data_IF_109787061541
#
_entry.id   IF_109787061541
#
_cell.length_a   1.000
_cell.length_b   1.000
_cell.length_c   1.000
_cell.angle_alpha   90.00
_cell.angle_beta   90.00
_cell.angle_gamma   90.00
#
_symmetry.space_group_name_H-M   'P 1'
#
loop_
_entity.id
_entity.type
_entity.pdbx_description
1 polymer ?
#
# COMPACT_ATOMS: atom_id res chain seq x y z
N UNK A 1 19.57 28.00 23.17
CA UNK A 1 19.15 26.92 23.41
C UNK A 1 17.71 26.53 23.60
N UNK A 2 16.64 26.10 23.09
CA UNK A 2 15.59 25.46 23.08
C UNK A 2 15.58 24.23 24.12
N UNK A 3 15.04 24.14 25.41
CA UNK A 3 15.20 22.71 26.24
C UNK A 3 14.68 22.20 25.66
N UNK A 4 14.74 20.98 25.06
CA UNK A 4 13.68 20.01 24.12
C UNK A 4 12.90 19.34 25.53
N UNK A 5 11.63 19.43 25.67
CA UNK A 5 11.19 18.52 26.41
C UNK A 5 11.45 17.31 26.64
N UNK A 6 11.15 16.01 28.13
CA UNK A 6 11.50 15.57 27.93
C UNK A 6 10.80 14.23 27.37
N UNK A 7 11.20 13.27 26.65
CA UNK A 7 10.74 12.19 25.62
C UNK A 7 9.75 11.19 26.96
N UNK A 8 8.78 11.67 26.82
CA UNK A 8 7.44 11.02 27.75
C UNK A 8 7.60 9.68 27.54
N UNK A 9 7.81 8.81 26.69
CA UNK A 9 7.93 7.58 25.80
C UNK A 9 8.99 7.03 26.60
N UNK A 10 10.46 7.87 26.59
CA UNK A 10 11.37 7.10 26.91
C UNK A 10 11.79 6.81 27.71
N UNK A 11 11.15 7.74 28.54
CA UNK A 11 11.36 7.85 30.48
C UNK A 11 10.71 6.70 31.10
N UNK A 12 9.39 6.20 30.48
CA UNK A 12 8.69 4.96 30.99
C UNK A 12 8.91 3.95 30.44
N UNK A 13 9.91 4.03 29.49
CA UNK A 13 10.01 2.68 28.62
C UNK A 13 10.83 1.68 29.84
N UNK A 14 10.28 0.59 29.69
CA UNK A 14 11.01 -0.61 30.77
C UNK A 14 12.72 -0.67 30.25
N UNK A 15 13.86 -1.19 30.98
CA UNK A 15 14.96 -1.35 30.81
C UNK A 15 15.17 -2.65 29.39
N UNK A 16 15.58 -2.29 28.18
CA UNK A 16 15.28 -2.49 27.04
C UNK A 16 16.10 -4.25 27.34
N UNK A 17 17.08 -4.05 28.24
CA UNK A 17 18.27 -4.96 29.18
C UNK A 17 17.21 -6.50 29.97
N UNK A 18 16.28 -5.87 30.07
CA UNK A 18 15.12 -6.42 31.51
C UNK A 18 14.48 -7.43 30.01
N UNK A 19 13.88 -6.68 29.03
CA UNK A 19 13.04 -6.72 27.84
C UNK A 19 13.48 -7.83 27.38
N UNK A 20 14.53 -8.17 26.99
CA UNK A 20 15.87 -9.22 26.07
C UNK A 20 15.88 -10.20 27.13
N UNK A 21 16.10 -10.16 28.44
CA UNK A 21 15.75 -11.51 29.18
C UNK A 21 15.08 -11.96 29.58
N UNK A 22 13.85 -11.21 29.55
CA UNK A 22 11.84 -11.70 29.49
C UNK A 22 12.16 -12.26 27.97
N UNK A 23 12.53 -11.92 27.17
CA UNK A 23 12.07 -12.58 25.79
C UNK A 23 12.86 -13.92 25.64
N UNK A 24 13.92 -13.99 26.41
CA UNK A 24 15.04 -15.23 25.85
C UNK A 24 14.25 -16.17 27.04
N UNK A 25 14.06 -15.15 28.01
CA UNK A 25 13.45 -16.42 29.27
C UNK A 25 11.91 -17.49 28.51
N UNK A 26 11.02 -16.28 27.99
CA UNK A 26 9.85 -16.64 27.50
C UNK A 26 9.97 -17.53 25.87
N UNK A 27 11.04 -17.55 25.47
CA UNK A 27 11.52 -18.26 23.88
C UNK A 27 11.90 -19.43 24.41
N UNK A 28 12.63 -20.11 25.87
CA UNK A 28 13.75 -21.03 26.14
C UNK A 28 12.12 -21.85 27.30
N UNK A 29 11.61 -21.42 27.52
CA UNK A 29 11.01 -21.56 28.97
C UNK A 29 11.94 -21.85 30.18
N UNK A 30 12.67 -21.19 30.16
CA UNK A 30 13.59 -22.20 31.33
C UNK A 30 14.41 -20.83 31.31
N UNK A 31 14.78 -20.34 32.88
CA UNK A 31 15.89 -19.16 33.02
C UNK A 31 17.33 -19.58 32.92
N UNK A 32 17.53 -21.16 32.87
CA UNK A 32 19.15 -21.43 32.99
C UNK A 32 19.26 -21.48 31.44
N UNK A 33 18.50 -22.11 30.42
CA UNK A 33 18.69 -22.22 29.16
C UNK A 33 18.65 -20.61 28.49
N UNK A 34 17.82 -19.54 28.96
CA UNK A 34 18.24 -18.13 28.75
C UNK A 34 19.27 -17.61 28.82
N UNK A 35 19.69 -17.87 29.90
CA UNK A 35 21.29 -17.35 31.13
C UNK A 35 22.13 -17.72 29.62
N UNK A 36 22.48 -18.82 29.29
CA UNK A 36 23.09 -19.76 28.70
C UNK A 36 22.79 -18.97 26.98
N UNK A 37 21.93 -19.07 26.65
CA UNK A 37 21.52 -18.13 25.31
C UNK A 37 22.08 -16.34 25.33
N UNK A 38 22.17 -15.90 26.40
CA UNK A 38 22.80 -14.30 26.35
C UNK A 38 24.04 -14.64 26.69
N UNK A 39 24.65 -15.58 27.63
CA UNK A 39 25.95 -15.51 28.14
C UNK A 39 25.98 -14.75 29.54
N UNK A 40 25.12 -15.15 30.15
CA UNK A 40 24.99 -14.49 31.27
C UNK A 40 24.84 -15.83 32.39
N UNK A 41 24.51 -15.07 33.74
CA UNK A 41 24.03 -16.13 34.96
C UNK A 41 22.47 -16.10 34.93
N UNK A 42 22.29 -17.18 35.86
CA UNK A 42 20.27 -17.23 35.62
C UNK A 42 19.78 -16.57 36.94
N UNK A 43 20.91 -16.28 37.85
CA UNK A 43 20.58 -15.38 38.81
C UNK A 43 20.44 -13.59 38.13
N UNK A 44 20.87 -13.30 37.01
CA UNK A 44 21.16 -12.20 36.18
C UNK A 44 19.41 -11.75 35.62
N UNK A 45 19.77 -13.20 35.03
CA UNK A 45 18.16 -13.09 34.23
C UNK A 45 16.94 -13.14 35.26
N UNK A 46 16.85 -13.93 36.17
CA UNK A 46 16.02 -13.97 37.31
C UNK A 46 15.53 -12.27 37.99
N UNK A 47 16.87 -12.10 38.21
CA UNK A 47 16.58 -10.61 38.69
C UNK A 47 16.40 -9.59 37.44
N UNK A 48 16.35 -9.29 36.61
CA UNK A 48 16.20 -8.76 35.05
C UNK A 48 14.73 -8.99 35.09
N UNK A 49 14.13 -10.02 35.32
CA UNK A 49 12.98 -10.26 34.99
C UNK A 49 12.28 -10.05 36.15
N UNK A 50 12.74 -10.00 37.25
CA UNK A 50 12.01 -9.09 38.08
C UNK A 50 12.14 -7.68 38.46
N UNK A 51 12.96 -6.94 37.81
CA UNK A 51 12.72 -5.57 37.33
C UNK A 51 12.22 -4.95 36.71
N UNK A 52 11.73 -5.87 35.61
CA UNK A 52 10.60 -6.11 34.31
C UNK A 52 9.43 -6.04 35.13
N UNK A 53 9.31 -6.88 35.95
CA UNK A 53 7.69 -7.35 36.50
C UNK A 53 7.52 -5.77 37.18
N UNK A 54 8.17 -5.57 37.53
CA UNK A 54 8.38 -4.45 38.87
C UNK A 54 8.08 -3.32 38.28
N UNK A 55 8.66 -3.16 37.16
CA UNK A 55 8.42 -1.99 36.09
C UNK A 55 7.09 -1.41 35.73
N UNK A 56 6.60 -2.55 35.35
CA UNK A 56 5.17 -3.10 34.79
C UNK A 56 4.03 -3.43 36.06
N UNK A 57 4.14 -3.30 37.02
CA UNK A 57 3.46 -3.52 37.69
C UNK A 57 2.42 -4.76 37.68
N UNK A 58 3.17 -5.89 37.19
CA UNK A 58 2.21 -7.73 37.26
C UNK A 58 3.29 -8.59 36.57
N UNK A 59 2.68 -9.97 36.58
CA UNK A 59 3.84 -10.94 36.95
C UNK A 59 3.59 -11.17 35.45
N UNK A 60 4.91 -11.50 34.94
CA UNK A 60 4.81 -12.34 33.45
C UNK A 60 4.83 -13.67 33.66
N UNK A 61 5.40 -14.26 34.52
CA UNK A 61 5.56 -15.51 34.39
C UNK A 61 5.02 -16.08 36.20
N UNK A 62 4.43 -17.24 35.70
CA UNK A 62 3.95 -18.21 36.65
C UNK A 62 4.97 -18.87 37.32
N UNK A 63 4.84 -18.24 38.73
CA UNK A 63 5.64 -18.70 39.55
C UNK A 63 5.41 -20.25 40.61
N UNK A 64 4.01 -20.80 40.50
CA UNK A 64 3.84 -21.69 41.11
C UNK A 64 3.97 -23.26 40.29
N UNK A 65 5.20 -23.69 40.58
CA UNK A 65 5.10 -25.16 39.65
C UNK A 65 6.83 -25.43 39.53
N UNK A 66 7.08 -26.33 39.22
CA UNK A 66 8.11 -27.05 38.18
C UNK A 66 8.37 -26.56 37.08
N UNK A 67 7.85 -26.00 36.20
CA UNK A 67 7.50 -25.53 34.53
C UNK A 67 7.53 -23.64 35.10
N UNK A 68 8.41 -23.50 33.79
CA UNK A 68 8.52 -21.62 33.65
C UNK A 68 7.01 -21.96 32.53
N UNK A 69 6.23 -21.14 33.16
CA UNK A 69 5.24 -20.76 31.74
C UNK A 69 4.85 -19.34 32.24
N UNK A 70 4.50 -18.60 31.08
CA UNK A 70 3.81 -17.23 30.84
C UNK A 70 2.66 -17.50 31.72
N UNK A 71 2.57 -15.59 32.30
CA UNK A 71 0.92 -15.64 32.37
C UNK A 71 0.09 -14.97 31.04
N UNK A 72 -1.01 -14.74 31.51
CA UNK A 72 -1.77 -13.90 30.11
C UNK A 72 -1.03 -12.77 30.26
N UNK A 73 -0.54 -11.93 30.45
CA UNK A 73 -0.06 -10.37 30.54
C UNK A 73 1.64 -10.92 30.40
N UNK A 74 2.10 -12.05 30.29
CA UNK A 74 3.38 -12.35 30.00
C UNK A 74 3.53 -12.55 28.12
N UNK A 75 2.34 -13.88 27.90
CA UNK A 75 2.55 -13.81 26.84
C UNK A 75 1.87 -13.06 25.63
N UNK A 76 1.26 -11.98 25.78
CA UNK A 76 0.77 -10.45 25.34
C UNK A 76 2.25 -9.83 25.15
N UNK A 77 2.48 -9.40 26.41
CA UNK A 77 4.26 -8.52 26.09
C UNK A 77 4.79 -9.26 25.32
N UNK A 78 4.93 -10.42 25.57
CA UNK A 78 6.29 -11.49 24.75
C UNK A 78 5.75 -11.18 23.24
N UNK A 79 4.79 -11.16 22.65
CA UNK A 79 4.41 -10.79 21.35
C UNK A 79 4.72 -10.35 20.93
N UNK A 80 4.60 -8.92 21.33
CA UNK A 80 4.78 -7.26 21.19
C UNK A 80 6.88 -7.04 21.30
N UNK A 81 7.00 -7.85 22.44
CA UNK A 81 8.64 -7.03 22.66
C UNK A 81 9.08 -8.06 22.08
N UNK A 82 8.98 -9.61 21.29
CA UNK A 82 9.72 -9.98 20.29
C UNK A 82 9.70 -9.32 18.79
N UNK A 83 8.42 -8.78 18.28
CA UNK A 83 8.66 -8.13 17.38
C UNK A 83 9.68 -7.38 17.25
N UNK A 84 9.57 -6.71 18.09
CA UNK A 84 9.78 -5.50 18.68
C UNK A 84 11.53 -5.49 18.56
N UNK A 85 12.13 -6.05 19.30
CA UNK A 85 13.51 -6.82 18.76
C UNK A 85 13.96 -7.35 17.53
N UNK A 86 13.33 -8.00 16.62
CA UNK A 86 13.26 -8.05 15.74
C UNK A 86 13.50 -7.49 14.44
N UNK A 87 12.08 -6.41 14.74
CA UNK A 87 12.37 -5.44 14.29
C UNK A 87 13.78 -4.31 13.88
N UNK A 88 14.10 -4.25 15.89
CA UNK A 88 15.87 -3.32 15.68
C UNK A 88 16.45 -4.62 15.19
N UNK A 89 16.79 -5.43 15.45
CA UNK A 89 17.96 -6.40 15.10
C UNK A 89 17.94 -6.41 13.17
N UNK A 90 17.08 -6.36 12.73
CA UNK A 90 16.30 -5.95 10.85
C UNK A 90 17.07 -4.93 10.31
N UNK A 91 16.99 -4.04 11.46
CA UNK A 91 17.40 -1.90 10.80
C UNK A 91 18.88 -2.36 10.96
N UNK A 92 19.44 -2.96 12.33
CA UNK A 92 20.86 -3.11 12.30
C UNK A 92 21.34 -3.82 11.34
N UNK A 93 21.01 -4.76 10.72
CA UNK A 93 21.32 -5.61 9.50
C UNK A 93 21.72 -5.20 8.86
N UNK A 94 20.53 -4.16 8.51
CA UNK A 94 20.86 -3.28 7.06
C UNK A 94 22.06 -2.30 7.04
N UNK A 95 21.78 -1.47 8.21
CA UNK A 95 22.81 -0.87 8.36
C UNK A 95 24.24 -1.06 8.50
N UNK A 96 24.76 -2.92 8.81
CA UNK A 96 25.59 -3.00 8.50
C UNK A 96 26.07 -4.00 6.92
N UNK A 97 24.61 -4.74 6.05
CA UNK A 97 25.00 -4.63 4.51
C UNK A 97 25.18 -3.54 3.86
N UNK A 98 25.12 -2.18 3.85
CA UNK A 98 25.72 -0.97 3.20
C UNK A 98 26.93 -1.42 1.64
N UNK A 99 27.79 -2.57 2.51
CA UNK A 99 28.66 -2.64 1.26
C UNK A 99 27.88 -3.60 0.37
N UNK A 100 27.01 -3.86 0.46
CA UNK A 100 26.28 -5.25 -0.68
C UNK A 100 24.71 -4.58 -1.14
N UNK A 101 24.47 -2.97 -1.46
CA UNK A 101 23.02 -3.17 -1.67
C UNK A 101 23.06 -3.21 -2.83
N UNK A 102 21.86 -4.29 -3.59
CA UNK A 102 21.39 -4.50 -4.82
C UNK A 102 20.63 -3.17 -5.30
N UNK A 103 21.13 -2.49 -6.19
CA UNK A 103 20.58 -1.00 -6.94
C UNK A 103 18.80 -1.37 -6.31
N UNK A 104 18.43 -0.30 -5.90
CA UNK A 104 16.50 -0.52 -5.39
C UNK A 104 16.35 0.71 -6.08
N UNK A 105 14.64 1.10 -6.05
CA UNK A 105 14.25 2.06 -6.62
C UNK A 105 12.74 1.75 -6.54
N UNK A 106 12.41 2.69 -5.41
CA UNK A 106 11.52 2.89 -4.50
C UNK A 106 10.38 3.82 -5.73
N UNK A 107 8.78 2.94 -5.96
CA UNK A 107 8.03 3.60 -6.63
C UNK A 107 6.74 3.95 -5.98
N UNK A 108 6.26 5.45 -6.32
CA UNK A 108 4.54 5.28 -5.62
C UNK A 108 3.87 5.83 -6.29
N UNK A 109 2.96 5.24 -6.18
CA UNK A 109 1.44 5.38 -7.14
C UNK A 109 0.34 5.09 -6.50
N UNK A 110 -1.06 5.26 -7.26
CA UNK A 110 -1.82 4.88 -6.67
C UNK A 110 -2.00 3.40 -6.40
N UNK A 111 -2.81 3.02 -5.47
CA UNK A 111 -3.57 1.46 -5.43
C UNK A 111 -4.26 0.45 -7.14
N UNK A 112 -4.76 1.42 -7.70
CA UNK A 112 -4.94 0.75 -8.77
C UNK A 112 -4.10 0.63 -10.04
N UNK A 113 -2.95 1.42 -9.75
CA UNK A 113 -2.06 1.29 -11.05
C UNK A 113 -1.25 0.52 -10.24
N UNK A 114 -0.95 0.23 -9.22
CA UNK A 114 -0.15 -0.15 -8.26
C UNK A 114 -0.37 -2.04 -9.05
N UNK A 115 -1.84 -2.37 -8.90
CA UNK A 115 -2.64 -3.90 -8.92
C UNK A 115 -2.92 -4.00 -11.13
N UNK A 116 -3.24 -2.98 -11.04
CA UNK A 116 -3.85 -3.00 -12.81
C UNK A 116 -2.83 -2.80 -13.65
N UNK A 117 -1.80 -1.88 -13.69
CA UNK A 117 -0.86 -1.38 -14.34
C UNK A 117 0.36 -2.37 -14.45
N UNK A 118 1.07 -1.95 -13.22
CA UNK A 118 2.39 -2.06 -12.49
C UNK A 118 2.41 -3.50 -12.34
N UNK A 119 1.87 -4.29 -11.41
CA UNK A 119 1.76 -5.64 -11.38
C UNK A 119 1.78 -6.56 -12.57
N UNK A 120 1.24 -6.28 -13.19
CA UNK A 120 1.05 -7.53 -14.39
C UNK A 120 2.38 -7.48 -15.01
N UNK A 121 3.38 -6.24 -14.89
CA UNK A 121 4.42 -6.12 -15.88
C UNK A 121 5.39 -6.01 -14.97
N UNK A 122 5.45 -6.25 -13.72
CA UNK A 122 6.85 -6.49 -13.14
C UNK A 122 7.30 -7.67 -13.17
N UNK A 123 6.93 -8.94 -13.71
CA UNK A 123 7.65 -9.63 -13.91
C UNK A 123 8.33 -9.80 -15.37
N UNK A 124 8.26 -8.65 -16.03
CA UNK A 124 9.03 -8.82 -17.15
C UNK A 124 9.90 -7.62 -17.24
N UNK A 125 9.81 -6.81 -16.42
CA UNK A 125 10.94 -5.84 -15.40
C UNK A 125 12.13 -6.86 -14.71
N UNK A 126 11.55 -7.57 -14.23
CA UNK A 126 12.52 -8.31 -12.59
C UNK A 126 13.11 -9.56 -14.31
N UNK A 127 12.89 -10.00 -14.96
CA UNK A 127 13.64 -10.77 -15.73
C UNK A 127 14.87 -9.97 -16.64
N UNK A 128 14.42 -8.37 -16.59
CA UNK A 128 15.67 -8.03 -17.74
C UNK A 128 16.46 -7.41 -16.69
N UNK A 129 16.01 -6.97 -15.85
CA UNK A 129 16.85 -6.65 -14.61
C UNK A 129 16.89 -7.28 -13.18
N UNK A 130 17.14 -8.53 -13.23
CA UNK A 130 17.24 -9.32 -11.97
C UNK A 130 18.19 -8.78 -10.57
N UNK A 131 18.92 -8.22 -11.29
CA UNK A 131 19.93 -7.51 -9.73
C UNK A 131 19.50 -6.12 -9.41
N UNK A 132 18.04 -5.59 -9.85
CA UNK A 132 16.98 -4.44 -9.05
C UNK A 132 16.43 -4.82 -7.79
N UNK A 133 16.53 -4.56 -7.32
CA UNK A 133 15.51 -4.05 -6.30
C UNK A 133 14.23 -3.22 -6.63
N UNK A 134 12.60 -3.95 -6.39
CA UNK A 134 11.78 -2.94 -6.71
C UNK A 134 10.70 -2.88 -5.46
N UNK A 135 10.61 -1.64 -4.76
CA UNK A 135 10.09 -1.28 -3.68
C UNK A 135 8.81 -1.02 -4.57
N UNK A 136 7.21 -0.60 -3.88
CA UNK A 136 5.85 -0.17 -4.38
C UNK A 136 5.66 0.37 -3.29
N UNK A 137 5.09 1.06 -2.91
CA UNK A 137 4.22 2.05 -2.28
C UNK A 137 3.09 2.42 -3.02
N UNK A 138 2.03 1.87 -2.67
CA UNK A 138 0.37 1.90 -3.30
C UNK A 138 0.22 3.13 -2.20
N UNK A 139 -0.21 4.16 -2.65
CA UNK A 139 -0.90 5.02 -1.44
C UNK A 139 -2.18 5.72 -2.40
N UNK A 140 -3.56 6.54 -1.82
CA UNK A 140 -3.67 7.63 -2.35
C UNK A 140 -3.18 8.85 -1.97
N UNK A 141 -2.32 9.45 -1.10
CA UNK A 141 -1.82 10.50 -0.21
C UNK A 141 -0.65 10.79 -0.45
N UNK A 142 0.06 10.70 -1.62
CA UNK A 142 1.20 10.95 -1.99
C UNK A 142 1.84 12.42 -1.46
N UNK A 143 1.39 13.12 -0.81
CA UNK A 143 1.88 14.52 0.20
C UNK A 143 2.03 13.43 1.51
N UNK A 144 1.24 12.67 2.30
CA UNK A 144 1.81 12.02 3.34
C UNK A 144 2.17 11.07 3.34
N UNK A 145 3.50 10.65 2.92
CA UNK A 145 4.04 9.19 3.05
C UNK A 145 4.94 9.34 4.44
N UNK A 146 4.89 7.97 4.32
CA UNK A 146 5.93 7.88 6.01
C UNK A 146 7.31 8.19 6.09
N UNK A 147 8.40 8.89 7.21
CA UNK A 147 9.03 9.96 7.30
C UNK A 147 9.78 9.49 6.60
N UNK A 148 10.20 8.22 6.70
CA UNK A 148 11.44 7.28 5.93
C UNK A 148 11.28 7.06 4.67
N UNK A 149 10.12 7.11 4.06
CA UNK A 149 9.35 6.55 2.28
C UNK A 149 10.23 7.87 1.49
N UNK A 150 11.04 7.86 1.03
CA UNK A 150 11.46 8.80 -0.40
C UNK A 150 11.35 7.89 -1.32
N UNK A 151 10.34 8.21 -2.23
CA UNK A 151 9.96 7.92 -3.62
C UNK A 151 11.19 8.05 -4.50
N UNK A 152 11.86 7.06 -5.43
CA UNK A 152 12.91 7.91 -6.31
C UNK A 152 11.84 7.76 -7.49
N UNK A 153 10.85 7.14 -8.24
CA UNK A 153 10.16 7.65 -8.78
C UNK A 153 8.44 7.75 -8.50
N UNK A 154 7.52 8.65 -9.18
CA UNK A 154 6.05 8.34 -9.24
C UNK A 154 5.47 8.04 -10.39
N UNK A 155 4.31 7.32 -10.18
CA UNK A 155 2.87 7.36 -11.38
C UNK A 155 1.98 8.00 -10.94
N UNK A 156 1.62 9.08 -11.35
CA UNK A 156 0.22 10.51 -11.38
C UNK A 156 -0.30 10.65 -12.15
N UNK A 157 -0.97 11.66 -11.72
CA UNK A 157 -1.87 12.22 -12.47
C UNK A 157 -1.23 13.88 -12.50
N UNK A 158 -0.35 14.10 -11.35
CA UNK A 158 0.19 15.52 -11.56
C UNK A 158 1.17 15.34 -12.10
N UNK A 159 1.87 16.55 -12.64
CA UNK A 159 3.03 17.04 -13.48
C UNK A 159 3.75 17.77 -12.39
N UNK A 160 3.32 18.37 -11.47
CA UNK A 160 4.34 19.08 -10.59
C UNK A 160 4.05 17.85 -9.00
N UNK A 161 3.83 16.71 -8.72
CA UNK A 161 3.78 16.45 -7.34
C UNK A 161 4.52 16.07 -6.24
N UNK A 162 5.91 17.02 -6.70
CA UNK A 162 6.65 16.92 -5.64
C UNK A 162 8.03 18.28 -6.03
N UNK A 163 8.20 18.84 -5.20
CA UNK A 163 10.03 19.86 -5.75
C UNK A 163 10.55 18.50 -5.90
N UNK A 164 11.92 19.16 -6.87
CA UNK A 164 13.28 17.68 -7.07
C UNK A 164 12.96 16.77 -7.91
N UNK A 165 11.72 16.64 -8.57
CA UNK A 165 10.98 15.74 -9.39
C UNK A 165 10.71 16.14 -10.70
N UNK A 166 11.41 15.88 -11.63
CA UNK A 166 11.14 15.77 -13.17
C UNK A 166 9.66 14.88 -13.90
N UNK A 167 8.56 15.08 -14.53
CA UNK A 167 8.10 14.64 -14.91
C UNK A 167 7.43 14.23 -17.10
N UNK A 168 7.89 13.11 -17.17
CA UNK A 168 7.66 12.71 -18.67
C UNK A 168 5.83 12.04 -18.39
N UNK A 169 5.33 12.66 -19.43
CA UNK A 169 3.66 12.35 -19.96
C UNK A 169 3.80 10.07 -20.42
N UNK A 170 2.84 9.90 -19.65
CA UNK A 170 2.48 8.44 -19.37
C UNK A 170 1.77 7.88 -20.76
N UNK A 171 0.51 8.35 -20.27
CA UNK A 171 -0.72 8.26 -20.77
C UNK A 171 -1.91 9.53 -20.90
N UNK A 172 -2.68 9.62 -21.84
CA UNK A 172 -3.51 10.24 -21.67
C UNK A 172 -4.97 9.72 -20.96
N UNK A 173 -5.87 10.70 -20.30
CA UNK A 173 -7.16 10.01 -19.76
C UNK A 173 -8.29 9.71 -20.81
N UNK A 174 -8.43 8.54 -20.79
CA UNK A 174 -9.59 8.07 -21.46
C UNK A 174 -10.29 7.23 -20.40
N UNK A 175 -11.95 6.95 -20.62
CA UNK A 175 -12.94 6.90 -19.48
C UNK A 175 -14.22 6.43 -19.75
N UNK A 176 -14.42 4.95 -20.12
CA UNK A 176 -15.50 4.13 -19.82
C UNK A 176 -16.24 3.17 -19.08
N UNK A 177 -17.45 3.17 -19.26
CA UNK A 177 -17.95 1.88 -18.68
C UNK A 177 -17.47 0.56 -19.13
N UNK A 178 -17.18 -0.22 -18.04
CA UNK A 178 -16.75 -2.04 -18.22
C UNK A 178 -17.67 -2.61 -17.44
N UNK A 179 -18.18 -3.84 -18.06
CA UNK A 179 -18.20 -5.27 -17.19
C UNK A 179 -17.87 -6.15 -17.95
N UNK A 180 -18.20 -7.34 -17.07
CA UNK A 180 -17.61 -8.76 -17.76
C UNK A 180 -18.65 -8.90 -18.93
N UNK A 181 -17.85 -10.15 -19.67
CA UNK A 181 -18.95 -10.86 -20.41
C UNK A 181 -20.02 -10.95 -20.22
N UNK A 182 -20.31 -11.54 -18.85
CA UNK A 182 -21.59 -12.51 -18.57
C UNK A 182 -22.53 -10.46 -17.96
N UNK A 183 -22.30 -10.17 -17.64
CA UNK A 183 -23.13 -9.28 -17.47
C UNK A 183 -23.50 -8.16 -18.44
N UNK A 184 -22.41 -8.35 -19.42
CA UNK A 184 -23.26 -7.48 -20.64
C UNK A 184 -24.00 -8.37 -21.43
N UNK A 185 -24.15 -9.79 -21.66
CA UNK A 185 -24.95 -10.57 -22.14
C UNK A 185 -26.68 -10.48 -21.36
N UNK A 186 -26.54 -10.05 -20.35
CA UNK A 186 -28.35 -9.29 -19.91
C UNK A 186 -28.06 -7.91 -20.14
N UNK A 187 -27.62 -6.75 -20.74
CA UNK A 187 -28.17 -5.79 -20.96
C UNK A 187 -28.38 -5.50 -22.01
N UNK A 188 -29.34 -4.74 -22.14
CA UNK A 188 -30.63 -4.22 -23.55
C UNK A 188 -29.41 -3.86 -24.48
N UNK A 189 -29.66 -4.28 -25.61
CA UNK A 189 -29.14 -4.36 -27.36
C UNK A 189 -28.76 -2.55 -27.45
N UNK A 190 -29.96 -1.81 -27.27
CA UNK A 190 -29.73 -0.27 -27.58
C UNK A 190 -29.85 0.78 -26.40
N UNK A 191 -28.67 0.52 -25.38
CA UNK A 191 -28.22 1.16 -24.08
C UNK A 191 -28.74 2.43 -24.64
N UNK A 192 -29.30 3.28 -24.05
CA UNK A 192 -28.76 4.61 -24.07
C UNK A 192 -28.19 5.15 -22.40
N UNK A 193 -27.74 6.71 -22.80
CA UNK A 193 -26.63 6.64 -21.21
C UNK A 193 -27.90 7.01 -20.62
N UNK A 194 -29.35 7.93 -20.48
CA UNK A 194 -29.63 7.54 -19.57
C UNK A 194 -30.19 6.02 -18.99
N UNK A 195 -30.32 4.92 -19.40
CA UNK A 195 -30.67 3.87 -19.02
C UNK A 195 -29.32 3.35 -18.24
N UNK A 196 -28.13 3.63 -18.69
CA UNK A 196 -27.07 3.27 -17.64
C UNK A 196 -27.49 3.29 -16.27
N UNK A 197 -27.98 4.57 -15.75
CA UNK A 197 -28.27 5.16 -14.40
C UNK A 197 -29.01 4.07 -13.86
N UNK A 198 -30.23 3.47 -15.00
CA UNK A 198 -30.90 2.27 -13.92
C UNK A 198 -30.05 0.73 -13.14
N UNK A 199 -28.93 1.15 -14.38
CA UNK A 199 -28.00 -0.63 -13.67
C UNK A 199 -27.36 -0.51 -12.82
N UNK A 200 -26.85 -1.35 -12.07
CA UNK A 200 -25.69 -1.81 -11.04
C UNK A 200 -24.18 -1.05 -11.39
N UNK A 201 -24.06 -0.16 -10.61
CA UNK A 201 -22.68 0.98 -10.41
C UNK A 201 -22.24 0.39 -9.37
N UNK A 202 -21.18 0.52 -9.98
CA UNK A 202 -19.76 0.41 -9.23
C UNK A 202 -18.68 1.43 -8.99
N UNK A 203 -19.61 2.27 -7.76
CA UNK A 203 -19.15 3.85 -7.90
C UNK A 203 -17.86 4.18 -7.02
N UNK A 204 -16.41 4.45 -7.47
CA UNK A 204 -15.67 5.28 -6.54
C UNK A 204 -16.30 6.30 -5.94
N UNK A 205 -15.70 6.00 -4.53
CA UNK A 205 -15.86 7.05 -3.69
C UNK A 205 -14.19 7.69 -3.46
N UNK A 206 -14.85 8.88 -2.65
CA UNK A 206 -13.89 9.88 -2.39
C UNK A 206 -12.88 9.39 -1.31
N UNK A 207 -13.73 8.88 -0.51
CA UNK A 207 -13.03 8.44 1.12
C UNK A 207 -11.42 7.99 1.28
N UNK A 208 -10.85 9.04 1.80
CA UNK A 208 -9.56 8.21 2.01
C UNK A 208 -8.63 9.64 1.37
N UNK A 209 -9.42 9.81 -0.09
CA UNK A 209 -8.08 10.58 -1.04
C UNK A 209 -7.97 12.07 -0.15
N UNK A 210 -6.96 12.77 -0.76
CA UNK A 210 -7.05 14.10 -0.72
C UNK A 210 -8.36 15.12 -0.96
N UNK A 211 -8.78 15.98 -0.49
CA UNK A 211 -9.86 16.68 -1.33
C UNK A 211 -9.22 17.38 -2.48
N UNK A 212 -7.85 17.15 -2.95
CA UNK A 212 -7.18 17.79 -4.39
C UNK A 212 -7.17 16.91 -4.99
N UNK A 213 -7.40 15.55 -4.53
CA UNK A 213 -7.56 14.32 -5.80
C UNK A 213 -8.71 14.50 -6.49
N UNK A 214 -7.82 14.32 -8.11
CA UNK A 214 -8.66 14.25 -9.03
C UNK A 214 -9.55 12.68 -9.17
N UNK A 215 -10.17 12.69 -9.00
CA UNK A 215 -10.62 11.27 -9.55
C UNK A 215 -12.37 11.67 -10.47
N UNK A 216 -12.84 10.85 -10.99
CA UNK A 216 -14.03 10.39 -11.86
C UNK A 216 -14.88 8.86 -10.72
N UNK A 217 -16.06 9.72 -10.46
CA UNK A 217 -16.94 8.84 -10.04
C UNK A 217 -18.06 8.96 -11.25
N UNK A 218 -18.73 7.69 -11.41
CA UNK A 218 -20.40 8.04 -12.05
C UNK A 218 -21.12 8.97 -11.79
N UNK A 219 -20.93 10.18 -10.87
CA UNK A 219 -21.77 11.52 -10.99
C UNK A 219 -21.05 12.75 -11.93
N UNK A 220 -19.66 12.53 -11.49
CA UNK A 220 -18.56 13.35 -12.41
C UNK A 220 -18.76 12.63 -14.10
N UNK A 221 -18.84 11.56 -14.19
CA UNK A 221 -18.75 11.18 -15.69
C UNK A 221 -19.96 10.87 -16.64
N UNK A 222 -21.13 11.13 -15.69
CA UNK A 222 -22.67 11.45 -16.42
C UNK A 222 -22.78 13.35 -16.95
N UNK A 223 -21.78 13.86 -15.32
CA UNK A 223 -21.73 15.59 -16.13
C UNK A 223 -21.23 15.68 -17.28
N UNK A 224 -20.09 15.16 -17.32
CA UNK A 224 -18.61 14.71 -18.66
C UNK A 224 -19.71 14.66 -19.99
N UNK A 225 -20.71 14.01 -20.02
CA UNK A 225 -21.04 13.30 -21.13
C UNK A 225 -22.53 14.43 -21.30
N UNK A 226 -22.87 15.21 -20.62
CA UNK A 226 -24.12 16.39 -20.74
C UNK A 226 -25.01 16.01 -19.82
N UNK A 227 -24.79 14.92 -19.17
CA UNK A 227 -26.51 14.70 -18.20
C UNK A 227 -26.40 15.22 -16.66
N UNK A 228 -27.14 15.90 -16.94
CA UNK A 228 -27.75 16.51 -15.34
C UNK A 228 -28.08 15.68 -14.40
N UNK A 229 -27.21 15.51 -13.62
CA UNK A 229 -28.57 14.79 -12.62
C UNK A 229 -29.01 15.52 -10.96
N UNK A 230 -30.42 15.78 -12.31
CA UNK A 230 -30.97 16.84 -11.46
C UNK A 230 -31.89 16.60 -9.68
N UNK A 231 -31.19 16.27 -8.69
CA UNK A 231 -31.35 16.30 -7.48
C UNK A 231 -31.68 14.92 -7.50
N UNK A 232 -32.17 14.00 -8.20
CA UNK A 232 -31.85 12.61 -8.23
C UNK A 232 -30.56 11.64 -7.53
N UNK A 233 -30.10 11.31 -6.64
CA UNK A 233 -29.08 10.64 -6.39
C UNK A 233 -29.37 9.64 -7.68
N UNK A 234 -27.85 9.03 -7.96
CA UNK A 234 -27.64 7.43 -8.11
C UNK A 234 -28.76 6.65 -7.72
N UNK A 235 -29.80 6.13 -6.88
CA UNK A 235 -30.72 5.70 -6.66
C UNK A 235 -30.63 4.06 -6.68
N UNK A 236 -29.92 3.76 -8.30
CA UNK A 236 -30.38 2.42 -9.01
C UNK A 236 -30.31 1.31 -7.36
N UNK A 237 -30.92 -0.07 -7.48
CA UNK A 237 -30.64 -1.13 -6.68
C UNK A 237 -29.46 -1.28 -6.58
N UNK A 238 -28.41 -1.34 -6.00
CA UNK A 238 -27.41 -1.88 -5.99
C UNK A 238 -26.02 -1.10 -6.33
N UNK A 239 -26.25 -0.01 -6.16
CA UNK A 239 -24.84 0.60 -5.88
C UNK A 239 -23.81 0.42 -4.89
N UNK A 240 -22.78 -0.29 -5.13
CA UNK A 240 -21.58 -0.09 -4.71
C UNK A 240 -20.89 0.81 -4.34
N UNK A 241 -20.49 1.81 -3.26
CA UNK A 241 -19.61 2.48 -3.51
C UNK A 241 -17.71 2.30 -2.26
N UNK A 242 -16.75 2.13 -2.91
CA UNK A 242 -15.85 2.11 -2.61
C UNK A 242 -14.75 3.04 -2.15
N UNK A 243 -13.72 2.86 -1.94
CA UNK A 243 -12.16 4.05 -2.21
C UNK A 243 -11.49 2.72 -2.91
N UNK A 244 -11.14 1.63 -2.91
CA UNK A 244 -10.29 1.09 -3.60
C UNK A 244 -11.03 0.91 -4.99
N UNK A 245 -9.98 0.90 -6.07
CA UNK A 245 -10.35 0.69 -7.37
C UNK A 245 -10.48 -0.53 -8.03
N UNK A 246 -9.28 -1.10 -7.60
CA UNK A 246 -9.34 -2.61 -7.43
C UNK A 246 -10.66 -3.44 -7.23
N UNK A 247 -10.73 -3.20 -6.22
CA UNK A 247 -11.85 -3.62 -5.41
C UNK A 247 -13.17 -3.65 -6.53
N UNK A 248 -13.07 -2.40 -7.26
CA UNK A 248 -14.57 -2.23 -8.04
C UNK A 248 -14.43 -3.03 -9.41
N UNK A 249 -13.01 -2.92 -10.14
CA UNK A 249 -12.67 -4.03 -11.21
C UNK A 249 -12.76 -5.72 -10.60
N UNK A 250 -12.89 -5.43 -9.60
CA UNK A 250 -13.06 -7.02 -9.34
C UNK A 250 -14.55 -7.90 -9.01
N UNK A 251 -15.00 -6.39 -8.76
CA UNK A 251 -16.71 -6.98 -9.03
C UNK A 251 -17.06 -6.83 -9.80
N UNK A 252 -16.71 -6.02 -11.50
CA UNK A 252 -17.09 -5.91 -12.50
C UNK A 252 -16.91 -7.07 -13.36
N UNK A 253 -15.60 -8.08 -12.71
CA UNK A 253 -15.22 -9.20 -13.13
C UNK A 253 -15.99 -10.20 -12.86
N UNK A 254 -16.68 -10.11 -11.63
CA UNK A 254 -17.88 -11.03 -11.28
C UNK A 254 -19.24 -10.91 -11.25
N UNK A 255 -19.57 -10.12 -12.38
CA UNK A 255 -20.78 -10.29 -13.10
C UNK A 255 -21.74 -8.86 -11.82
N UNK A 256 -21.20 -8.32 -11.27
CA UNK A 256 -21.64 -7.55 -10.05
C UNK A 256 -22.18 -5.78 -10.29
N UNK A 257 -22.14 -6.12 -11.44
CA UNK A 257 -22.35 -4.34 -12.10
C UNK A 257 -21.41 -4.03 -13.10
N UNK A 258 -21.71 -2.46 -13.52
CA UNK A 258 -20.48 -1.78 -14.29
C UNK A 258 -19.78 -0.78 -13.68
N UNK A 259 -18.60 -1.08 -14.13
CA UNK A 259 -17.52 -0.01 -13.17
C UNK A 259 -16.97 0.72 -14.28
N UNK A 260 -16.88 2.45 -13.86
CA UNK A 260 -15.50 3.32 -14.90
C UNK A 260 -14.17 2.45 -14.95
N UNK A 261 -13.73 2.26 -16.50
CA UNK A 261 -12.92 1.66 -16.69
C UNK A 261 -11.93 3.13 -17.07
N UNK A 262 -10.69 3.10 -16.37
CA UNK A 262 -9.43 3.80 -17.20
C UNK A 262 -8.83 3.18 -18.02
N UNK A 263 -8.56 3.61 -19.09
CA UNK A 263 -7.87 2.54 -20.24
C UNK A 263 -6.78 2.10 -20.29
N UNK A 264 -6.09 3.12 -19.44
CA UNK A 264 -4.75 2.25 -19.24
C UNK A 264 -4.51 0.78 -18.25
N UNK A 265 -5.60 1.36 -17.34
CA UNK A 265 -5.80 0.40 -16.27
C UNK A 265 -6.53 -1.26 -16.58
N UNK A 266 -7.37 -1.10 -17.43
CA UNK A 266 -8.58 -1.86 -17.87
C UNK A 266 -7.72 -2.61 -18.91
N UNK A 267 -7.06 -2.11 -20.30
CA UNK A 267 -6.89 -2.01 -21.52
C UNK A 267 -6.37 -3.76 -21.48
N UNK A 268 -6.01 -4.27 -20.81
CA UNK A 268 -5.15 -5.92 -20.62
C UNK A 268 -6.32 -6.49 -20.29
N UNK A 269 -7.08 -6.23 -19.73
CA UNK A 269 -8.99 -7.45 -18.84
C UNK A 269 -9.50 -7.02 -19.86
N UNK A 270 -9.16 -6.07 -21.36
CA UNK A 270 -10.40 -5.89 -22.40
C UNK A 270 -9.84 -7.59 -23.15
N UNK A 271 -8.45 -6.70 -23.88
CA UNK A 271 -7.79 -7.73 -24.85
C UNK A 271 -7.84 -9.22 -24.23
N UNK A 272 -7.67 -9.50 -23.03
CA UNK A 272 -7.84 -10.67 -22.21
C UNK A 272 -9.10 -11.50 -22.39
N UNK A 273 -10.10 -10.64 -22.86
CA UNK A 273 -11.65 -10.93 -23.32
C UNK A 273 -12.63 -10.85 -21.56
N UNK A 274 -11.19 -10.63 -20.37
CA UNK A 274 -12.20 -10.65 -19.34
C UNK A 274 -13.17 -9.31 -19.00
N UNK A 275 -12.98 -8.42 -19.67
CA UNK A 275 -13.68 -7.05 -19.68
C UNK A 275 -14.25 -6.60 -20.84
N UNK A 276 -15.87 -6.50 -20.85
CA UNK A 276 -16.43 -5.74 -22.83
C UNK A 276 -16.33 -3.86 -22.27
N UNK A 277 -15.92 -3.58 -22.98
CA UNK A 277 -16.16 -1.77 -23.27
C UNK A 277 -17.53 -1.74 -23.48
N UNK A 278 -18.28 -0.78 -22.92
CA UNK A 278 -19.23 -0.32 -23.55
C UNK A 278 -18.92 0.73 -24.52
N UNK A 279 -19.01 0.62 -26.06
CA UNK A 279 -18.87 1.38 -27.09
C UNK A 279 -19.43 2.45 -27.05
N UNK A 280 -18.78 3.95 -27.30
CA UNK A 280 -19.94 4.94 -27.50
C UNK A 280 -19.97 5.66 -26.33
N UNK A 281 -19.52 5.25 -25.04
CA UNK A 281 -19.84 6.27 -23.76
C UNK A 281 -18.60 6.53 -23.06
N UNK A 282 -17.58 7.31 -24.28
CA UNK A 282 -16.05 7.45 -23.86
C UNK A 282 -16.17 8.49 -23.67
N UNK A 283 -15.16 9.04 -22.14
CA UNK A 283 -14.91 10.10 -21.72
C UNK A 283 -13.38 10.45 -21.92
N UNK A 284 -13.20 11.64 -22.86
CA UNK A 284 -11.50 11.69 -23.26
C UNK A 284 -11.55 13.48 -22.67
N UNK A 285 -10.24 13.45 -21.77
CA UNK A 285 -10.01 14.39 -21.44
C UNK A 285 -8.62 14.78 -21.91
N UNK A 286 -8.76 15.95 -22.88
CA UNK A 286 -7.41 15.88 -23.63
C UNK A 286 -6.37 16.99 -23.06
N UNK A 287 -6.51 17.19 -22.11
CA UNK A 287 -5.20 17.83 -20.95
C UNK A 287 -5.14 17.44 -19.89
N UNK A 288 -5.86 15.93 -19.84
CA UNK A 288 -5.27 14.95 -18.31
C UNK A 288 -4.51 14.36 -19.19
N UNK A 289 -3.33 13.82 -18.30
CA UNK A 289 -2.55 13.18 -18.61
C UNK A 289 -1.91 12.62 -16.87
N UNK A 290 -1.47 10.78 -17.14
CA UNK A 290 -0.47 10.15 -15.75
C UNK A 290 1.08 10.55 -16.58
N UNK A 291 1.82 10.81 -15.41
CA UNK A 291 3.03 11.01 -15.69
C UNK A 291 4.08 10.02 -14.84
N UNK A 292 5.05 9.58 -15.03
CA UNK A 292 6.15 9.46 -14.65
C UNK A 292 7.20 10.45 -14.07
N UNK A 293 7.24 10.62 -12.65
CA UNK A 293 7.54 11.98 -12.07
C UNK A 293 9.38 11.02 -11.18
N UNK A 294 10.37 11.53 -11.51
CA UNK A 294 11.43 10.62 -11.47
C UNK A 294 12.31 12.04 -10.65
N UNK A 295 13.11 11.65 -9.47
CA UNK A 295 13.70 12.24 -8.61
C UNK A 295 15.08 12.85 -9.27
N UNK A 296 15.02 14.14 -9.47
CA UNK A 296 16.35 14.86 -10.69
C UNK A 296 17.61 14.53 -9.91
N UNK A 297 17.65 14.56 -8.70
CA UNK A 297 19.06 13.81 -7.87
C UNK A 297 19.86 12.50 -8.60
N UNK A 298 18.62 12.26 -8.51
CA UNK A 298 19.21 10.06 -9.42
C UNK A 298 18.55 10.13 -10.87
N UNK A 299 18.70 11.09 -11.25
CA UNK A 299 17.46 10.79 -13.06
C UNK A 299 18.41 10.01 -13.92
N UNK A 300 19.74 10.82 -13.61
CA UNK A 300 20.68 9.99 -14.68
C UNK A 300 21.57 8.43 -13.85
N UNK A 301 21.22 8.12 -12.92
CA UNK A 301 21.42 6.74 -12.08
C UNK A 301 21.14 5.44 -13.27
N UNK A 302 22.05 4.47 -13.46
CA UNK A 302 21.83 3.67 -14.31
C UNK A 302 20.31 3.08 -14.46
N UNK A 303 20.47 2.26 -12.92
CA UNK A 303 18.99 1.81 -12.91
C UNK A 303 17.68 2.82 -12.87
N UNK A 304 17.60 3.64 -12.42
CA UNK A 304 16.37 4.94 -13.12
C UNK A 304 16.24 5.33 -14.50
N UNK A 305 17.42 4.96 -15.14
CA UNK A 305 17.33 5.13 -17.02
C UNK A 305 16.66 3.85 -17.42
N UNK A 306 17.24 2.91 -16.67
CA UNK A 306 16.50 1.35 -17.56
C UNK A 306 15.09 1.31 -17.16
N UNK A 307 15.03 1.47 -15.32
CA UNK A 307 13.75 1.55 -15.09
C UNK A 307 12.78 2.72 -16.12
N UNK A 308 13.35 4.08 -16.19
CA UNK A 308 12.74 4.97 -16.73
C UNK A 308 11.97 4.67 -18.48
N UNK A 309 13.27 4.22 -19.12
CA UNK A 309 12.85 3.46 -20.38
C UNK A 309 11.72 2.27 -20.66
N UNK A 310 12.00 1.15 -19.84
CA UNK A 310 10.77 0.09 -19.37
C UNK A 310 9.97 0.95 -19.18
N UNK A 311 9.32 1.71 -18.42
CA UNK A 311 8.06 2.18 -18.26
C UNK A 311 7.54 2.96 -19.50
N UNK A 312 8.35 3.56 -19.92
CA UNK A 312 8.01 4.28 -21.49
C UNK A 312 7.32 3.41 -22.61
N UNK A 313 8.25 2.06 -22.73
CA UNK A 313 8.28 1.00 -23.06
C UNK A 313 6.43 0.03 -23.21
N UNK A 314 5.71 0.49 -21.66
CA UNK A 314 4.66 0.20 -21.72
C UNK A 314 3.88 0.90 -21.71
N UNK A 315 3.79 1.93 -22.13
CA UNK A 315 3.15 2.80 -22.38
C UNK A 315 1.54 3.26 -23.45
#
# INVERSE_FOLDING_TARGET
MKKTEPDQLLIKMPSLRAVRSFVAAAKCLSFTRAADSLCVTPAAISRQIKELEDALGTELFNRSGRAVELTTAGTLFFNVAQLSFMNIAQAAERLREQDYQRPSLTICCSPGTANLWLAPRLAHFSSLYPDIELSVVATHDFHRLEADVRPDAFITQSARIREGYVSTRLFGELIYPVCSPGYFSQLPQNMSLEGLRDLALLNLSPYGRPSLAEYVDWKIWFALQGVALDGRSLSAPGIVKANDYSMLIQMALRDQGLALGWHHLVSDLIRQGQLVRLVGFDVVQPQTFHYLAIREEIAEEPVVSEFREWVLSQS
#
